data_IF_543467183714
#
_entry.id   IF_543467183714
#
_cell.length_a   1.000
_cell.length_b   1.000
_cell.length_c   1.000
_cell.angle_alpha   90.00
_cell.angle_beta   90.00
_cell.angle_gamma   90.00
#
_symmetry.space_group_name_H-M   'P 1'
#
loop_
_entity.id
_entity.type
_entity.pdbx_description
1 polymer ?
#
# COMPACT_ATOMS: atom_id res chain seq x y z
N UNK A 1 27.59 14.76 -23.04
CA UNK A 1 27.29 15.16 -22.25
C UNK A 1 25.24 14.75 -22.12
N UNK A 2 25.57 13.98 -20.80
CA UNK A 2 23.92 13.28 -20.47
C UNK A 2 24.10 13.68 -18.89
N UNK A 3 22.77 14.20 -18.68
CA UNK A 3 22.50 14.49 -17.10
C UNK A 3 22.41 13.19 -16.56
N UNK A 4 23.15 13.61 -15.44
CA UNK A 4 23.02 13.18 -14.10
C UNK A 4 21.74 13.63 -13.59
N UNK A 5 20.56 13.05 -13.44
CA UNK A 5 19.43 13.75 -12.78
C UNK A 5 19.51 12.82 -11.66
N UNK A 6 20.48 13.44 -10.34
CA UNK A 6 20.47 12.76 -8.49
C UNK A 6 19.39 12.03 -8.37
N UNK A 7 19.23 10.97 -7.75
CA UNK A 7 18.18 9.89 -7.08
C UNK A 7 18.38 10.58 -6.01
N UNK A 8 17.79 11.14 -5.48
CA UNK A 8 17.56 11.73 -3.81
C UNK A 8 16.58 10.54 -3.18
N UNK A 9 17.20 9.43 -3.03
CA UNK A 9 16.52 8.30 -1.74
C UNK A 9 15.88 8.02 -0.76
N UNK A 10 15.08 9.52 -0.56
CA UNK A 10 14.14 9.77 0.60
C UNK A 10 13.32 10.29 0.62
N UNK A 11 12.15 9.53 0.29
CA UNK A 11 10.53 10.04 0.63
C UNK A 11 9.50 9.40 0.95
N UNK A 12 9.30 8.83 1.93
CA UNK A 12 7.93 8.55 2.89
C UNK A 12 6.82 8.02 1.85
N UNK A 13 6.79 6.55 2.92
CA UNK A 13 5.66 6.25 2.53
C UNK A 13 4.82 7.18 3.04
N UNK A 14 4.15 8.11 1.95
CA UNK A 14 2.56 8.67 2.11
C UNK A 14 1.75 7.58 1.81
N UNK A 15 1.19 6.72 2.89
CA UNK A 15 0.21 5.96 2.77
C UNK A 15 0.08 4.69 1.90
N UNK A 16 0.32 5.08 0.20
CA UNK A 16 0.37 3.85 -0.68
C UNK A 16 0.87 4.60 -2.31
N UNK A 17 1.72 5.39 -2.53
CA UNK A 17 1.88 5.90 -3.36
C UNK A 17 2.35 5.35 -4.44
N UNK A 18 1.86 4.27 -5.64
CA UNK A 18 2.29 4.32 -6.95
C UNK A 18 2.57 6.22 -7.28
N UNK A 19 3.58 5.91 -7.93
CA UNK A 19 3.41 7.65 -8.67
C UNK A 19 2.36 7.87 -9.91
N UNK A 20 1.91 6.94 -10.35
CA UNK A 20 0.58 7.11 -11.37
C UNK A 20 -0.81 7.33 -10.53
N UNK A 21 -0.89 7.40 -9.01
CA UNK A 21 -1.93 7.83 -7.90
C UNK A 21 -1.85 9.08 -7.59
N UNK A 22 -0.32 9.74 -7.09
CA UNK A 22 -0.27 11.24 -6.38
C UNK A 22 -0.37 12.35 -7.47
N UNK A 23 -0.58 11.92 -8.63
CA UNK A 23 -0.93 12.67 -10.04
C UNK A 23 -2.46 12.96 -10.25
N UNK A 24 -3.42 12.05 -9.75
CA UNK A 24 -4.81 11.39 -10.05
C UNK A 24 -5.87 11.97 -9.01
N UNK A 25 -4.75 11.91 -7.91
CA UNK A 25 -5.47 11.88 -6.02
C UNK A 25 -6.38 13.10 -5.70
N UNK A 26 -5.69 14.18 -6.28
CA UNK A 26 -6.17 15.39 -6.12
C UNK A 26 -7.66 15.34 -6.83
N UNK A 27 -7.89 14.53 -7.77
CA UNK A 27 -9.39 14.68 -8.65
C UNK A 27 -9.97 13.74 -8.34
N UNK A 28 -9.34 12.76 -7.34
CA UNK A 28 -10.30 11.30 -7.03
C UNK A 28 -11.81 11.81 -6.34
N UNK A 29 -12.79 11.14 -6.32
CA UNK A 29 -14.10 10.84 -5.65
C UNK A 29 -14.38 9.75 -5.62
N UNK A 30 -14.69 9.36 -4.15
CA UNK A 30 -15.56 7.40 -4.32
C UNK A 30 -17.02 8.22 -4.67
N UNK A 31 -17.10 9.33 -4.85
CA UNK A 31 -18.73 10.13 -4.79
C UNK A 31 -19.58 9.81 -3.01
N UNK A 32 -18.91 9.88 -2.72
CA UNK A 32 -19.41 10.13 -1.06
C UNK A 32 -18.35 11.04 -0.15
N UNK A 33 -18.77 11.95 0.03
CA UNK A 33 -18.19 13.28 0.81
C UNK A 33 -18.09 13.08 1.78
N UNK A 34 -18.74 12.12 2.36
CA UNK A 34 -17.73 11.57 4.06
C UNK A 34 -16.83 10.24 3.92
N UNK A 35 -16.98 9.63 3.40
CA UNK A 35 -15.63 9.31 2.29
C UNK A 35 -14.41 9.65 2.18
N UNK A 36 -14.50 11.04 1.39
CA UNK A 36 -14.05 11.44 0.85
C UNK A 36 -12.96 12.29 2.10
N UNK A 37 -13.84 12.90 2.70
CA UNK A 37 -13.58 13.57 3.92
C UNK A 37 -12.34 12.83 4.93
N UNK A 38 -13.13 11.92 5.50
CA UNK A 38 -12.06 10.98 6.28
C UNK A 38 -10.88 10.34 5.67
N UNK A 39 -10.56 10.21 4.57
CA UNK A 39 -9.63 9.82 3.28
C UNK A 39 -8.46 11.09 3.88
N UNK A 40 -9.05 12.21 3.30
CA UNK A 40 -8.16 13.70 3.48
C UNK A 40 -8.09 13.97 4.62
N UNK A 41 -8.73 13.55 6.26
CA UNK A 41 -8.23 14.10 7.75
C UNK A 41 -6.92 12.95 7.58
N UNK A 42 -7.30 11.40 7.16
CA UNK A 42 -6.09 10.17 7.15
C UNK A 42 -4.94 11.04 6.86
N UNK A 43 -5.06 11.41 6.24
CA UNK A 43 -3.56 11.64 4.85
C UNK A 43 -3.21 13.09 5.88
N UNK A 44 -3.28 13.77 6.29
CA UNK A 44 -2.99 15.02 7.14
C UNK A 44 -1.98 14.26 8.58
N UNK A 45 -2.88 13.52 8.99
CA UNK A 45 -2.12 13.01 10.07
C UNK A 45 -1.36 12.14 9.96
N UNK A 46 -1.14 11.97 8.79
CA UNK A 46 0.14 10.83 8.81
C UNK A 46 1.32 11.21 8.69
N UNK A 47 1.24 12.77 8.37
CA UNK A 47 2.26 13.90 8.40
C UNK A 47 3.22 13.66 9.44
N UNK A 48 3.02 13.31 10.48
CA UNK A 48 3.46 13.69 11.80
C UNK A 48 4.47 12.99 12.92
N UNK A 49 5.14 11.94 12.08
CA UNK A 49 5.70 10.71 12.51
C UNK A 49 7.16 10.49 12.14
N UNK A 50 8.05 11.43 12.24
CA UNK A 50 9.67 10.88 11.48
C UNK A 50 9.98 9.35 12.36
N UNK A 51 9.72 8.03 11.95
CA UNK A 51 10.49 7.15 12.49
C UNK A 51 11.63 6.97 11.59
N UNK A 52 12.97 7.24 12.19
CA UNK A 52 14.61 6.90 11.41
C UNK A 52 14.81 5.79 12.29
N UNK A 53 14.63 4.42 11.27
CA UNK A 53 15.30 3.25 10.93
C UNK A 53 16.75 2.95 11.04
N UNK A 54 17.71 2.80 11.71
CA UNK A 54 19.08 2.52 11.70
C UNK A 54 19.63 1.26 11.32
N UNK A 55 20.13 1.33 9.69
CA UNK A 55 20.58 -0.07 9.01
C UNK A 55 21.51 -0.94 10.06
N UNK A 56 20.35 -2.21 10.21
CA UNK A 56 21.27 -3.37 11.20
C UNK A 56 21.71 -4.37 9.69
N UNK A 57 22.87 -4.64 9.62
CA UNK A 57 23.48 -5.46 8.83
C UNK A 57 22.82 -7.11 8.87
N UNK A 58 22.78 -7.64 7.52
CA UNK A 58 23.05 -8.62 6.81
C UNK A 58 22.67 -9.99 8.04
N UNK A 59 21.83 -10.43 7.17
CA UNK A 59 21.25 -12.19 6.37
C UNK A 59 20.65 -11.60 4.92
N UNK A 60 20.87 -11.84 3.84
CA UNK A 60 19.79 -11.94 2.94
C UNK A 60 19.19 -13.39 2.64
N UNK A 61 17.47 -13.03 3.85
CA UNK A 61 16.88 -13.49 4.11
C UNK A 61 15.94 -14.15 2.36
N UNK A 62 15.62 -15.32 2.19
CA UNK A 62 14.79 -15.68 0.75
C UNK A 62 13.96 -16.15 1.10
N UNK A 63 12.94 -15.50 0.38
CA UNK A 63 11.84 -16.04 0.35
C UNK A 63 10.84 -17.62 0.16
N UNK A 64 10.72 -18.00 1.08
CA UNK A 64 10.29 -19.70 1.02
C UNK A 64 9.51 -19.94 -0.21
N UNK A 65 8.99 -19.44 -0.68
CA UNK A 65 7.59 -19.83 -2.12
C UNK A 65 8.18 -19.35 -3.16
N UNK A 66 9.15 -18.76 -3.41
CA UNK A 66 9.88 -18.48 -4.44
C UNK A 66 10.81 -18.33 -5.10
N UNK A 67 11.55 -18.65 -3.72
CA UNK A 67 13.50 -18.72 -3.82
C UNK A 67 13.82 -17.16 -4.46
N UNK A 68 13.27 -16.43 -4.36
CA UNK A 68 13.54 -14.88 -4.31
C UNK A 68 14.21 -14.14 -2.94
N UNK A 69 14.61 -12.99 -3.46
CA UNK A 69 15.20 -12.00 -1.93
C UNK A 69 13.96 -11.21 -1.51
N UNK A 70 13.50 -11.15 -0.37
CA UNK A 70 12.47 -10.29 -0.09
C UNK A 70 13.39 -9.00 0.91
N UNK A 71 12.70 -7.86 1.12
CA UNK A 71 13.01 -7.14 1.96
C UNK A 71 13.24 -7.25 3.60
N UNK A 72 14.39 -5.97 3.84
CA UNK A 72 14.58 -6.40 5.39
C UNK A 72 13.00 -6.23 6.34
N UNK A 73 11.92 -6.62 5.75
CA UNK A 73 10.51 -6.39 6.79
C UNK A 73 9.95 -8.28 6.14
N UNK A 74 10.63 -8.86 5.71
CA UNK A 74 10.37 -10.59 5.24
C UNK A 74 9.31 -10.53 4.32
N UNK A 75 9.12 -9.18 3.48
CA UNK A 75 8.04 -8.98 2.40
C UNK A 75 8.56 -9.75 1.46
N UNK A 76 7.88 -10.33 0.56
CA UNK A 76 8.27 -10.88 -0.75
C UNK A 76 6.96 -10.13 -1.66
N UNK A 77 7.01 -9.08 -2.37
CA UNK A 77 6.25 -8.53 -3.40
C UNK A 77 6.05 -9.09 -4.12
N UNK A 78 6.00 -10.29 -5.06
CA UNK A 78 5.93 -10.94 -6.16
C UNK A 78 4.76 -11.84 -5.36
N UNK A 79 5.39 -12.79 -4.44
CA UNK A 79 4.13 -13.44 -3.82
C UNK A 79 2.88 -13.31 -3.10
N UNK A 80 3.01 -11.92 -2.45
CA UNK A 80 2.15 -10.64 -1.75
C UNK A 80 0.98 -10.65 -3.00
N UNK A 81 1.60 -10.05 -4.00
CA UNK A 81 1.16 -10.11 -5.07
C UNK A 81 0.10 -10.68 -6.01
N UNK A 82 0.83 -11.81 -5.64
CA UNK A 82 0.09 -12.90 -6.60
C UNK A 82 -0.72 -13.57 -5.66
N UNK A 83 -0.51 -13.97 -3.97
CA UNK A 83 -1.82 -14.14 -3.02
C UNK A 83 -3.14 -12.88 -3.17
N UNK A 84 -2.81 -11.94 -3.32
CA UNK A 84 -3.85 -10.71 -3.41
C UNK A 84 -4.36 -11.10 -4.49
N UNK A 85 -4.07 -11.14 -5.77
CA UNK A 85 -4.64 -10.98 -6.74
C UNK A 85 -5.70 -12.40 -7.18
N UNK A 86 -5.29 -13.29 -6.14
CA UNK A 86 -6.06 -15.02 -6.29
C UNK A 86 -7.17 -14.71 -5.21
N UNK A 87 -7.20 -13.17 -4.28
CA UNK A 87 -8.34 -13.32 -3.74
C UNK A 87 -9.30 -11.64 -4.00
N UNK A 88 -9.20 -11.30 -5.11
CA UNK A 88 -9.71 -10.37 -5.53
C UNK A 88 -11.13 -10.35 -6.24
N UNK A 89 -11.36 -11.60 -6.24
CA UNK A 89 -12.90 -12.51 -6.50
C UNK A 89 -13.70 -12.85 -5.35
N UNK A 90 -12.75 -12.57 -4.33
CA UNK A 90 -13.51 -13.24 -3.00
C UNK A 90 -14.46 -12.37 -2.72
N UNK A 91 -13.67 -11.12 -2.39
CA UNK A 91 -14.64 -9.92 -1.89
C UNK A 91 -14.79 -8.47 -2.39
N UNK A 92 -15.77 -8.00 -2.29
CA UNK A 92 -15.84 -6.63 -3.13
C UNK A 92 -16.90 -5.61 -1.95
N UNK A 93 -16.27 -4.24 -2.12
CA UNK A 93 -16.96 -3.06 -0.82
C UNK A 93 -18.54 -2.67 -2.14
N UNK A 94 -18.61 -3.40 -2.98
CA UNK A 94 -19.99 -2.63 -3.25
C UNK A 94 -20.07 -1.39 -4.63
N UNK A 95 -18.43 -0.57 -4.53
CA UNK A 95 -17.86 -0.29 -4.93
C UNK A 95 -17.23 -0.04 -5.91
N UNK A 96 -16.97 0.05 -7.10
CA UNK A 96 -15.47 -0.06 -7.81
C UNK A 96 -14.45 0.22 -8.14
N UNK A 97 -14.78 1.99 -7.98
CA UNK A 97 -13.57 2.73 -7.26
C UNK A 97 -12.94 2.31 -6.01
N UNK A 98 -13.45 1.81 -5.11
CA UNK A 98 -12.92 1.59 -3.99
C UNK A 98 -12.09 0.47 -3.63
N UNK A 99 -12.69 -0.23 -4.79
CA UNK A 99 -12.02 -1.84 -4.88
C UNK A 99 -11.03 -1.56 -5.71
N UNK A 100 -11.17 -0.77 -6.57
CA UNK A 100 -9.84 -0.50 -7.49
C UNK A 100 -8.52 -0.43 -6.95
N UNK A 101 -9.11 0.74 -6.20
CA UNK A 101 -8.29 1.46 -5.21
C UNK A 101 -7.69 0.65 -4.05
N UNK A 102 -7.93 -0.65 -3.64
CA UNK A 102 -8.13 -1.34 -2.69
C UNK A 102 -6.47 -2.20 -3.15
N UNK A 103 -7.24 -3.03 -4.69
CA UNK A 103 -6.57 -4.07 -5.06
C UNK A 103 -4.76 -3.28 -5.55
N UNK A 104 -4.98 -1.76 -6.08
CA UNK A 104 -3.56 -1.47 -6.54
C UNK A 104 -3.02 -0.61 -5.27
N UNK A 105 -3.54 -0.36 -4.27
CA UNK A 105 -2.52 -0.50 -2.67
C UNK A 105 -1.84 -1.49 -2.31
N UNK A 106 -2.71 -3.31 -2.39
CA UNK A 106 -2.29 -3.86 -2.27
C UNK A 106 -1.28 -4.55 -2.78
N UNK A 107 -1.35 -4.54 -4.72
CA UNK A 107 0.12 -4.72 -5.29
C UNK A 107 1.27 -4.39 -4.76
N UNK A 108 1.03 -2.81 -4.66
CA UNK A 108 2.28 -2.25 -4.52
C UNK A 108 2.15 -1.99 -3.24
N UNK A 109 1.85 -2.86 -2.26
CA UNK A 109 2.73 -2.74 -0.74
C UNK A 109 4.40 -2.80 -0.92
N UNK A 110 4.81 -2.50 0.13
CA UNK A 110 6.23 -3.15 0.31
C UNK A 110 6.63 -4.27 1.75
N UNK A 111 5.29 -3.82 2.38
CA UNK A 111 5.50 -4.34 3.80
C UNK A 111 4.27 -4.87 4.04
N UNK A 112 4.01 -5.69 5.62
CA UNK A 112 2.67 -6.33 5.60
C UNK A 112 1.91 -4.84 6.27
N UNK A 113 2.32 -4.22 7.22
CA UNK A 113 2.43 -3.34 8.14
C UNK A 113 1.82 -1.88 7.13
N UNK A 114 1.92 -2.13 5.61
CA UNK A 114 0.83 -1.21 4.76
C UNK A 114 0.42 -1.73 3.70
N UNK A 115 -0.29 -2.89 3.93
CA UNK A 115 -1.44 -3.74 3.61
C UNK A 115 -2.98 -3.19 4.05
N UNK A 116 -3.73 -2.71 3.08
CA UNK A 116 -5.09 -2.49 3.08
C UNK A 116 -5.81 -3.64 2.94
N UNK A 117 -6.62 -3.50 3.92
CA UNK A 117 -7.53 -5.19 4.46
C UNK A 117 -8.73 -4.53 3.66
N UNK A 118 -10.09 -4.84 2.83
CA UNK A 118 -11.32 -4.81 3.21
C UNK A 118 -12.09 -5.82 4.21
N UNK A 119 -12.73 -4.93 5.51
CA UNK A 119 -13.42 -6.11 6.21
C UNK A 119 -14.77 -5.85 6.39
N UNK A 120 -15.55 -6.66 5.90
CA UNK A 120 -17.38 -6.39 5.74
C UNK A 120 -18.13 -5.71 6.86
N UNK A 121 -18.99 -4.82 6.45
CA UNK A 121 -19.44 -4.01 8.08
C UNK A 121 -20.17 -5.43 8.96
N UNK A 122 -20.86 -6.67 8.14
CA UNK A 122 -21.38 -7.60 8.94
C UNK A 122 -20.36 -8.16 10.22
N UNK A 123 -19.20 -8.61 9.31
CA UNK A 123 -17.99 -9.13 10.62
C UNK A 123 -17.98 -8.61 11.45
N UNK A 124 -18.64 -6.76 11.90
CA UNK A 124 -18.87 -5.99 13.11
C UNK A 124 -19.77 -6.32 14.39
N UNK A 125 -20.88 -7.58 13.35
CA UNK A 125 -22.05 -7.98 13.90
C UNK A 125 -22.72 -9.27 14.35
N UNK A 126 -21.80 -10.12 13.74
CA UNK A 126 -22.02 -10.75 14.11
C UNK A 126 -21.25 -11.70 15.76
N UNK A 127 -22.23 -11.67 16.89
CA UNK A 127 -22.63 -12.17 17.92
C UNK A 127 -22.86 -13.70 18.44
#
# INVERSE_FOLDING_TARGET
MSSRQERNEYNWCKLCNSKHFQNDFNKWTSGNDKIDKFIQDAQLNANRSSYQTKKMSSRREICPECNQEHNEYNWCKLCNSKHFQNDFNKWTSGNDKIDKFIQDAQLNANRSSYVIEWIPYDMFFRT
#
